data_IF_987083707976
#
_entry.id   IF_987083707976
#
_cell.length_a   1.000
_cell.length_b   1.000
_cell.length_c   1.000
_cell.angle_alpha   90.00
_cell.angle_beta   90.00
_cell.angle_gamma   90.00
#
_symmetry.space_group_name_H-M   'P 1'
#
loop_
_entity.id
_entity.type
_entity.pdbx_description
1 polymer ?
#
# COMPACT_ATOMS: atom_id res chain seq x y z
N UNK A 1 -11.01 -10.61 -16.99
CA UNK A 1 -10.27 -10.30 -16.30
C UNK A 1 -9.78 -11.17 -15.40
N UNK A 2 -8.64 -10.89 -14.55
CA UNK A 2 -8.01 -11.10 -13.44
C UNK A 2 -7.82 -10.48 -12.02
N UNK A 3 -7.19 -9.27 -12.67
CA UNK A 3 -6.46 -8.30 -11.85
C UNK A 3 -6.54 -7.00 -12.40
N UNK A 4 -5.59 -6.24 -12.13
CA UNK A 4 -5.45 -4.69 -12.42
C UNK A 4 -4.72 -4.84 -13.66
N UNK A 5 -4.11 -5.44 -14.20
CA UNK A 5 -2.78 -5.71 -15.04
C UNK A 5 -2.90 -7.07 -16.14
N UNK A 6 -3.74 -8.02 -15.71
CA UNK A 6 -3.70 -9.13 -16.28
C UNK A 6 -5.52 -9.65 -17.29
N UNK A 7 -5.37 -9.76 -18.24
CA UNK A 7 -6.74 -10.27 -19.11
C UNK A 7 -6.77 -11.44 -19.85
N UNK A 8 -7.99 -11.66 -19.78
CA UNK A 8 -8.11 -13.06 -20.86
C UNK A 8 -8.80 -12.50 -22.25
N UNK A 9 -7.83 -12.58 -22.94
CA UNK A 9 -8.18 -11.77 -24.62
C UNK A 9 -8.24 -13.26 -25.44
N UNK A 10 -9.89 -13.22 -26.30
CA UNK A 10 -9.81 -13.67 -27.41
C UNK A 10 -9.69 -13.73 -28.94
N UNK A 11 -9.04 -14.11 -29.14
CA UNK A 11 -8.30 -13.37 -30.80
C UNK A 11 -9.01 -14.55 -31.95
N UNK A 12 -8.66 -13.72 -33.19
CA UNK A 12 -9.81 -13.77 -34.42
C UNK A 12 -9.95 -15.60 -34.52
N UNK A 13 -9.13 -16.45 -34.28
CA UNK A 13 -8.61 -17.46 -34.61
C UNK A 13 -9.93 -18.79 -33.50
N UNK A 14 -10.43 -17.94 -32.63
CA UNK A 14 -11.19 -18.22 -31.21
C UNK A 14 -10.11 -18.74 -30.07
N UNK A 15 -8.54 -18.83 -30.40
CA UNK A 15 -7.93 -19.10 -29.27
C UNK A 15 -8.00 -17.87 -28.22
N UNK A 16 -8.11 -18.49 -26.65
CA UNK A 16 -8.23 -17.54 -25.30
C UNK A 16 -6.34 -17.89 -24.80
N UNK A 17 -5.98 -16.56 -24.56
CA UNK A 17 -4.82 -16.65 -23.58
C UNK A 17 -4.67 -15.10 -23.10
N UNK A 18 -3.93 -15.37 -21.60
CA UNK A 18 -4.00 -14.54 -20.49
C UNK A 18 -2.76 -13.72 -21.27
N UNK A 19 -3.41 -12.29 -21.11
CA UNK A 19 -1.99 -11.62 -21.45
C UNK A 19 -2.01 -10.34 -20.04
N UNK A 20 -0.90 -9.98 -19.77
CA UNK A 20 -0.27 -9.23 -18.75
C UNK A 20 0.51 -8.03 -19.67
N UNK A 21 -0.53 -6.55 -18.90
CA UNK A 21 0.31 -5.45 -19.53
C UNK A 21 1.58 -4.90 -19.06
N UNK A 22 2.43 -4.99 -20.25
CA UNK A 22 3.70 -4.89 -20.41
C UNK A 22 4.56 -3.63 -19.71
N UNK A 23 5.50 -3.18 -18.69
CA UNK A 23 5.92 -2.44 -18.37
C UNK A 23 5.23 -1.89 -17.07
N UNK A 24 3.94 -2.36 -16.52
CA UNK A 24 2.83 -2.11 -15.25
C UNK A 24 2.99 -3.14 -14.15
N UNK A 25 2.79 -2.57 -13.11
CA UNK A 25 2.03 -3.83 -12.06
C UNK A 25 1.25 -2.91 -11.69
N UNK A 26 0.23 -3.25 -10.68
CA UNK A 26 -1.13 -2.61 -10.70
C UNK A 26 -1.24 -3.18 -8.70
N UNK A 27 -1.61 -2.36 -7.88
CA UNK A 27 -1.77 -3.24 -6.89
C UNK A 27 -2.76 -4.60 -6.49
N UNK A 28 -1.97 -5.56 -5.85
CA UNK A 28 -2.86 -6.72 -6.32
C UNK A 28 -4.21 -6.79 -4.97
N UNK A 29 -5.21 -7.78 -6.11
CA UNK A 29 -6.22 -7.44 -4.98
C UNK A 29 -6.66 -9.18 -4.50
N UNK A 30 -6.24 -10.08 -4.94
CA UNK A 30 -6.34 -11.37 -4.55
C UNK A 30 -5.07 -12.41 -3.69
N UNK A 31 -3.93 -11.44 -3.07
CA UNK A 31 -2.89 -11.45 -2.73
C UNK A 31 -2.50 -10.28 -2.06
N UNK A 32 -1.26 -10.21 -0.76
CA UNK A 32 -0.76 -9.54 -0.09
C UNK A 32 -0.03 -8.51 -1.03
N UNK A 33 -0.34 -7.15 -0.83
CA UNK A 33 0.85 -6.38 -1.09
C UNK A 33 2.03 -6.18 -0.54
N UNK A 34 2.65 -5.91 -1.12
CA UNK A 34 4.43 -5.09 -0.87
C UNK A 34 4.25 -3.71 -0.68
N UNK A 35 4.05 -3.24 0.34
CA UNK A 35 4.11 -1.53 0.58
C UNK A 35 5.31 -1.06 -0.38
N UNK A 36 6.64 -1.77 -0.17
CA UNK A 36 7.82 -1.11 -0.38
C UNK A 36 8.33 -1.21 -1.84
N UNK A 37 7.12 -1.56 -2.61
CA UNK A 37 7.27 -1.49 -4.03
C UNK A 37 6.47 -0.50 -4.83
N UNK A 38 5.72 0.54 -3.65
CA UNK A 38 5.14 1.90 -4.18
C UNK A 38 5.37 2.44 -3.34
N UNK A 39 6.75 3.69 -4.32
CA UNK A 39 6.59 4.94 -3.22
C UNK A 39 5.65 5.56 -2.88
N UNK A 40 6.06 6.75 -1.84
CA UNK A 40 5.20 7.47 -0.88
C UNK A 40 4.14 6.19 0.43
N UNK A 41 4.27 4.69 0.27
CA UNK A 41 2.86 4.19 1.23
C UNK A 41 4.28 3.27 2.11
N UNK A 42 3.23 3.48 3.31
CA UNK A 42 4.16 3.11 4.91
C UNK A 42 4.12 1.53 4.23
N UNK A 43 4.98 0.39 4.98
CA UNK A 43 4.84 -0.65 5.43
C UNK A 43 3.79 -1.19 6.43
N UNK A 44 2.48 -0.42 6.65
CA UNK A 44 1.85 -0.45 8.04
C UNK A 44 0.32 -0.87 7.20
N UNK A 45 -0.34 -1.57 8.04
CA UNK A 45 -1.97 -1.74 7.79
C UNK A 45 -3.13 -0.72 6.64
N UNK A 46 -2.31 0.66 7.03
CA UNK A 46 -3.33 1.46 6.46
C UNK A 46 -2.66 1.66 5.10
N UNK A 47 -0.88 1.38 4.85
CA UNK A 47 -0.38 1.29 3.64
C UNK A 47 -1.11 0.49 2.87
N UNK A 48 -0.86 -1.14 3.38
CA UNK A 48 -1.55 -2.06 2.15
C UNK A 48 -3.59 -2.14 2.48
N UNK A 49 -3.56 -1.35 3.07
CA UNK A 49 -5.44 -1.56 2.87
C UNK A 49 -5.80 0.02 1.61
N UNK A 50 -4.77 1.11 1.42
CA UNK A 50 -4.94 1.75 0.46
C UNK A 50 -4.09 1.29 -0.58
N UNK A 51 -3.10 0.16 -0.72
CA UNK A 51 -2.87 -0.20 -2.06
C UNK A 51 -3.86 -1.41 -2.52
N UNK A 52 -4.78 -1.54 -1.46
CA UNK A 52 -5.84 -2.74 -1.81
C UNK A 52 -7.14 -2.32 -3.07
N UNK A 53 -6.86 -0.73 -1.60
CA UNK A 53 -8.19 -0.38 -2.33
C UNK A 53 -7.53 0.17 -3.66
N UNK A 54 -6.39 0.48 -3.93
CA UNK A 54 -6.17 1.35 -5.25
C UNK A 54 -5.86 -0.38 -6.10
N UNK A 55 -5.80 -1.37 -6.12
CA UNK A 55 -5.65 -2.32 -6.86
C UNK A 55 -7.25 -2.77 -7.69
N UNK A 56 -8.54 -2.49 -6.46
CA UNK A 56 -9.82 -2.55 -6.87
C UNK A 56 -10.52 -1.28 -7.89
N UNK A 57 -9.51 -0.19 -7.41
CA UNK A 57 -9.83 1.11 -8.66
C UNK A 57 -9.22 0.59 -10.05
N UNK A 58 -8.07 0.13 -9.92
CA UNK A 58 -7.65 0.07 -10.78
C UNK A 58 -7.79 -1.34 -11.81
N UNK A 59 -8.40 -2.30 -11.27
CA UNK A 59 -9.31 -3.23 -11.89
C UNK A 59 -10.67 -2.60 -12.04
N UNK A 60 -11.52 -1.82 -11.47
CA UNK A 60 -12.83 -1.38 -12.42
C UNK A 60 -12.29 -0.29 -13.54
N UNK A 61 -11.33 0.41 -13.10
CA UNK A 61 -11.08 1.21 -14.68
C UNK A 61 -10.55 0.41 -15.70
N UNK A 62 -9.78 -0.30 -15.88
CA UNK A 62 -9.35 -1.38 -17.01
C UNK A 62 -11.30 -1.98 -17.33
N UNK A 63 -11.46 -2.53 -16.45
CA UNK A 63 -12.90 -3.32 -16.90
C UNK A 63 -14.16 -3.07 -17.33
N UNK A 64 -13.98 -1.32 -17.28
CA UNK A 64 -14.99 -0.59 -17.63
C UNK A 64 -14.72 -0.12 -19.12
N UNK A 65 -12.60 0.01 -19.22
CA UNK A 65 -12.79 0.32 -20.12
C UNK A 65 -12.45 -1.16 -21.64
N UNK A 66 -12.13 -2.21 -21.33
CA UNK A 66 -11.84 -2.95 -22.20
C UNK A 66 -12.74 -4.20 -21.88
N UNK A 67 -13.49 -4.51 -21.43
CA UNK A 67 -14.64 -5.46 -20.55
C UNK A 67 -15.46 -5.45 -21.94
N UNK A 68 -15.29 -6.69 -22.89
CA UNK A 68 -16.32 -6.93 -24.14
C UNK A 68 -15.85 -6.47 -25.24
N UNK A 69 -15.07 -5.12 -25.14
CA UNK A 69 -14.69 -3.89 -26.24
C UNK A 69 -13.46 -4.82 -27.23
N UNK A 70 -13.32 -4.51 -28.69
CA UNK A 70 -12.33 -4.70 -29.28
C UNK A 70 -11.37 -3.89 -29.01
N UNK A 71 -9.77 -4.54 -29.14
CA UNK A 71 -8.36 -3.69 -28.97
C UNK A 71 -7.78 -4.40 -29.61
N UNK A 72 -6.75 -3.44 -30.32
CA UNK A 72 -4.98 -4.41 -30.67
C UNK A 72 -4.19 -4.15 -29.71
N UNK A 73 -3.62 -5.50 -29.93
CA UNK A 73 -2.34 -5.68 -29.37
C UNK A 73 -1.18 -6.18 -29.60
N UNK A 74 0.04 -4.94 -28.73
CA UNK A 74 1.36 -5.09 -29.76
C UNK A 74 1.89 -5.89 -28.75
N UNK A 75 3.01 -6.66 -29.36
CA UNK A 75 4.27 -6.69 -28.11
C UNK A 75 5.72 -6.40 -28.47
N UNK A 76 6.23 -5.85 -27.54
CA UNK A 76 7.92 -5.51 -27.45
C UNK A 76 8.64 -6.28 -28.31
N UNK A 77 9.40 -5.49 -29.41
CA UNK A 77 10.93 -6.76 -29.68
C UNK A 77 11.91 -6.42 -28.60
N UNK A 78 12.25 -5.61 -27.84
CA UNK A 78 12.82 -5.58 -27.07
C UNK A 78 12.65 -5.84 -25.48
N UNK A 79 11.36 -6.53 -24.94
CA UNK A 79 10.79 -7.28 -24.23
C UNK A 79 10.85 -8.95 -24.29
N UNK A 80 10.95 -9.58 -23.14
CA UNK A 80 10.22 -10.79 -23.42
C UNK A 80 9.04 -10.75 -23.45
N UNK A 81 8.99 -12.08 -24.50
CA UNK A 81 7.59 -12.59 -24.95
C UNK A 81 6.17 -12.79 -24.34
N UNK A 82 6.51 -13.49 -22.85
CA UNK A 82 6.22 -13.67 -22.05
C UNK A 82 7.05 -13.82 -20.95
N UNK A 83 6.15 -13.56 -19.66
CA UNK A 83 6.74 -13.89 -18.21
C UNK A 83 7.19 -14.49 -17.77
N UNK A 84 7.22 -14.97 -16.01
CA UNK A 84 7.66 -16.22 -15.74
C UNK A 84 6.65 -17.20 -15.63
N UNK A 85 5.18 -16.76 -15.57
CA UNK A 85 4.10 -17.18 -15.20
C UNK A 85 3.36 -17.61 -16.74
N UNK A 86 4.31 -17.51 -17.92
CA UNK A 86 3.85 -17.94 -18.98
C UNK A 86 2.47 -16.94 -19.71
N UNK A 87 2.11 -16.09 -18.99
CA UNK A 87 1.44 -14.94 -19.48
C UNK A 87 2.00 -14.17 -20.51
N UNK A 88 1.37 -13.59 -21.85
CA UNK A 88 1.86 -13.24 -22.93
C UNK A 88 1.78 -11.57 -22.71
N UNK A 89 3.28 -10.98 -22.78
CA UNK A 89 3.39 -9.49 -22.15
C UNK A 89 2.84 -8.81 -23.25
N UNK A 90 1.92 -7.41 -23.63
CA UNK A 90 1.35 -6.82 -24.49
C UNK A 90 1.12 -5.36 -23.95
N UNK A 91 1.51 -4.74 -24.89
CA UNK A 91 0.94 -3.65 -24.83
C UNK A 91 -0.38 -3.77 -25.57
N UNK A 92 -1.39 -2.83 -24.80
CA UNK A 92 -3.23 -2.87 -25.17
C UNK A 92 -3.54 -1.59 -25.66
N UNK A 93 -3.77 -1.34 -26.75
CA UNK A 93 -4.69 -0.41 -27.28
C UNK A 93 -5.99 -0.30 -27.35
N UNK A 94 -6.45 0.63 -26.73
CA UNK A 94 -8.35 0.25 -27.18
C UNK A 94 -8.41 2.46 -27.45
N UNK A 95 -9.44 2.16 -28.81
CA UNK A 95 -9.37 3.63 -29.92
C UNK A 95 -8.23 4.18 -29.80
N UNK A 96 -7.15 3.56 -30.41
CA UNK A 96 -5.48 4.21 -30.85
C UNK A 96 -5.06 4.84 -29.23
N UNK A 97 -5.43 4.70 -28.22
CA UNK A 97 -4.77 4.77 -27.05
C UNK A 97 -4.19 4.08 -26.45
N UNK A 98 -2.90 3.65 -25.48
CA UNK A 98 -2.08 3.21 -25.08
C UNK A 98 -2.89 2.79 -23.63
N UNK A 99 -3.38 1.82 -23.23
CA UNK A 99 -3.92 1.60 -22.09
C UNK A 99 -3.03 1.40 -21.05
N UNK A 100 -1.71 0.86 -21.36
CA UNK A 100 -0.82 0.64 -20.34
C UNK A 100 0.08 2.11 -19.33
N UNK A 101 0.16 3.15 -20.35
CA UNK A 101 0.50 4.18 -20.36
C UNK A 101 -0.91 4.71 -19.97
N UNK A 102 -2.05 5.25 -20.06
CA UNK A 102 -2.93 5.35 -19.05
C UNK A 102 -3.15 5.21 -17.79
N UNK A 103 -2.75 3.42 -17.46
CA UNK A 103 -2.96 3.11 -15.98
C UNK A 103 -1.74 3.96 -15.07
N UNK A 104 -0.50 4.43 -15.41
CA UNK A 104 0.63 4.90 -14.81
C UNK A 104 0.68 6.40 -14.59
N UNK A 105 -0.13 6.76 -15.64
CA UNK A 105 -0.57 8.40 -15.87
C UNK A 105 -1.67 8.65 -14.99
N UNK A 106 -2.66 8.13 -14.56
CA UNK A 106 -3.95 7.88 -13.97
C UNK A 106 -3.12 7.65 -12.33
N UNK A 107 -1.93 7.07 -12.49
CA UNK A 107 -1.72 6.49 -10.84
C UNK A 107 -2.31 5.00 -10.62
N UNK A 108 -2.74 4.37 -10.96
CA UNK A 108 -3.63 3.20 -11.36
C UNK A 108 -2.10 1.83 -11.04
N UNK A 109 -0.93 2.17 -11.30
CA UNK A 109 -0.27 1.32 -11.72
C UNK A 109 1.68 1.72 -11.25
N UNK A 110 2.15 1.34 -11.06
CA UNK A 110 3.49 1.78 -10.95
C UNK A 110 4.52 0.64 -12.06
N UNK A 111 5.51 1.95 -12.56
CA UNK A 111 6.27 1.44 -13.43
C UNK A 111 7.03 -0.53 -13.31
N UNK A 112 6.77 -1.18 -13.73
CA UNK A 112 7.79 -2.52 -13.22
C UNK A 112 9.13 -2.66 -14.32
N UNK A 113 9.90 -2.98 -13.39
CA UNK A 113 11.18 -2.77 -13.48
C UNK A 113 11.82 -3.93 -14.66
N UNK A 114 11.47 -3.75 -15.75
CA UNK A 114 11.82 -4.42 -17.06
C UNK A 114 12.18 -3.58 -18.09
N UNK A 115 13.13 -4.15 -19.32
CA UNK A 115 13.83 -3.25 -20.03
C UNK A 115 12.20 -3.94 -21.44
N UNK A 116 11.88 -2.82 -22.04
CA UNK A 116 10.74 -2.44 -22.99
C UNK A 116 11.12 -1.23 -23.54
N UNK A 117 10.84 -1.10 -25.39
CA UNK A 117 10.83 0.09 -26.28
C UNK A 117 10.51 1.59 -25.19
N UNK A 118 9.44 1.06 -24.51
CA UNK A 118 8.50 2.87 -24.29
C UNK A 118 9.15 2.68 -22.86
N UNK A 119 9.83 2.31 -22.29
CA UNK A 119 10.10 2.43 -21.03
C UNK A 119 10.46 4.27 -20.52
N UNK A 120 11.00 5.02 -21.42
CA UNK A 120 11.43 6.18 -20.97
C UNK A 120 9.86 7.35 -21.07
N UNK A 121 8.76 6.42 -21.49
CA UNK A 121 7.82 7.05 -21.58
C UNK A 121 6.76 6.94 -20.42
N UNK A 122 6.60 5.94 -19.31
CA UNK A 122 6.24 5.34 -18.60
C UNK A 122 7.32 6.18 -17.77
N UNK A 123 8.32 5.78 -17.29
CA UNK A 123 9.37 6.48 -16.06
C UNK A 123 8.68 7.44 -15.93
N UNK A 124 8.47 8.63 -16.92
CA UNK A 124 8.06 10.27 -16.96
C UNK A 124 6.76 10.43 -16.67
N UNK A 125 5.79 9.17 -17.09
CA UNK A 125 4.45 9.22 -16.83
C UNK A 125 4.31 8.61 -15.45
N UNK A 126 5.16 8.33 -14.97
CA UNK A 126 4.98 7.66 -13.26
C UNK A 126 5.40 8.95 -12.77
N UNK A 127 6.42 9.19 -12.97
CA UNK A 127 7.32 10.33 -11.62
C UNK A 127 6.17 11.61 -12.28
N UNK A 128 5.35 11.96 -13.07
CA UNK A 128 4.65 13.04 -13.05
C UNK A 128 4.04 12.90 -12.39
N UNK A 129 2.92 11.36 -12.37
CA UNK A 129 1.42 10.69 -11.46
C UNK A 129 2.32 11.07 -10.14
N UNK A 130 3.32 10.61 -9.75
CA UNK A 130 4.34 10.63 -8.12
C UNK A 130 4.16 12.34 -7.76
N UNK A 131 4.38 13.15 -8.68
CA UNK A 131 4.92 14.60 -7.78
C UNK A 131 3.80 15.15 -7.77
N UNK A 132 2.41 14.82 -8.85
CA UNK A 132 1.40 15.52 -8.31
C UNK A 132 0.25 15.03 -7.82
N UNK A 133 1.02 13.46 -7.06
CA UNK A 133 -0.05 13.07 -6.14
C UNK A 133 -1.32 12.50 -6.87
N UNK A 134 -1.38 11.98 -7.70
CA UNK A 134 -2.05 11.12 -8.85
C UNK A 134 -2.41 10.02 -8.76
N UNK A 135 -4.00 9.63 -8.33
CA UNK A 135 -4.15 7.66 -7.71
C UNK A 135 -3.33 7.24 -6.50
N UNK A 136 -2.87 5.95 -6.93
CA UNK A 136 -2.34 5.47 -5.65
C UNK A 136 -0.80 6.38 -4.95
N UNK A 137 -0.33 7.63 -5.67
CA UNK A 137 0.72 7.93 -5.25
C UNK A 137 0.36 9.48 -4.35
N UNK A 138 -1.61 9.78 -4.26
CA UNK A 138 -1.97 10.50 -3.45
C UNK A 138 -2.65 10.06 -1.66
N UNK A 139 -1.31 9.38 -1.35
CA UNK A 139 -1.40 8.89 -0.04
C UNK A 139 -1.48 9.94 0.88
N UNK A 140 -2.09 9.79 1.42
CA UNK A 140 -2.16 11.04 2.81
C UNK A 140 -2.29 9.89 4.22
N UNK A 141 -0.93 9.92 4.89
CA UNK A 141 -1.38 9.49 6.28
C UNK A 141 -2.76 10.08 6.51
N UNK A 142 -3.78 9.05 7.42
CA UNK A 142 -4.87 9.27 8.00
C UNK A 142 -4.87 10.39 9.40
N UNK A 143 -5.33 11.12 9.65
CA UNK A 143 -4.92 12.11 10.19
C UNK A 143 -4.80 11.48 11.36
N UNK A 144 -3.90 11.23 12.17
CA UNK A 144 -4.07 10.82 13.69
C UNK A 144 -4.97 12.50 14.55
N UNK A 145 -6.12 11.18 14.81
CA UNK A 145 -6.44 12.05 16.13
C UNK A 145 -5.41 12.34 17.05
N UNK A 146 -4.40 13.57 16.80
CA UNK A 146 -3.99 13.78 17.64
C UNK A 146 -5.22 13.99 18.82
N UNK A 147 -5.81 13.50 20.11
CA UNK A 147 -6.69 14.19 20.58
C UNK A 147 -6.67 15.62 20.70
N UNK A 148 -7.59 15.90 20.12
CA UNK A 148 -7.78 17.54 20.10
C UNK A 148 -7.73 17.81 21.75
N UNK A 149 -6.54 18.83 22.39
CA UNK A 149 -6.16 18.71 23.27
C UNK A 149 -7.71 19.24 24.03
N UNK A 150 -8.42 17.63 24.71
CA UNK A 150 -9.25 18.51 25.86
C UNK A 150 -8.91 19.85 26.46
N UNK A 151 -9.80 21.12 26.20
CA UNK A 151 -9.59 21.95 26.81
C UNK A 151 -9.48 21.66 27.97
N UNK A 152 -8.04 21.47 29.08
CA UNK A 152 -8.26 21.22 30.28
C UNK A 152 -8.84 22.70 30.86
N UNK A 153 -10.21 22.82 31.44
CA UNK A 153 -10.56 23.64 32.18
C UNK A 153 -9.64 23.18 33.51
N UNK A 154 -8.82 24.40 33.75
CA UNK A 154 -7.74 24.12 34.89
C UNK A 154 -8.75 23.80 35.89
N UNK A 155 -8.33 23.02 36.21
CA UNK A 155 -8.99 22.08 37.61
C UNK A 155 -6.67 22.19 38.11
N UNK A 156 -6.76 22.85 38.79
CA UNK A 156 -5.51 23.16 39.90
C UNK A 156 -5.35 21.38 40.33
N UNK A 157 -4.15 20.98 40.51
CA UNK A 157 -3.62 19.82 40.61
C UNK A 157 -4.03 18.86 42.31
N UNK A 158 -4.51 18.23 41.64
CA UNK A 158 -4.98 17.07 42.99
C UNK A 158 -3.35 16.00 43.23
N UNK A 159 -2.48 15.78 44.34
CA UNK A 159 -1.67 15.41 44.01
C UNK A 159 -1.81 13.58 43.94
N UNK A 160 -1.58 12.90 43.11
CA UNK A 160 -1.85 11.72 43.04
C UNK A 160 -0.92 11.42 41.45
N UNK A 161 0.64 11.65 41.22
CA UNK A 161 1.14 10.75 39.91
C UNK A 161 1.81 9.36 40.86
N UNK A 162 1.19 8.73 39.34
CA UNK A 162 1.21 7.04 39.48
C UNK A 162 2.68 7.13 39.41
N UNK A 163 3.74 6.14 40.74
CA UNK A 163 5.30 6.21 40.83
C UNK A 163 5.36 5.17 39.87
N UNK A 164 6.16 5.43 38.80
CA UNK A 164 6.83 4.74 37.67
C UNK A 164 8.18 4.17 38.39
N UNK A 165 8.26 2.61 38.36
CA UNK A 165 10.07 2.67 39.11
C UNK A 165 11.01 3.01 38.01
N UNK A 166 12.42 2.88 38.49
CA UNK A 166 13.03 3.94 37.65
C UNK A 166 13.60 2.84 36.45
N UNK A 167 13.94 3.33 35.73
CA UNK A 167 14.73 2.26 33.88
C UNK A 167 15.23 0.96 34.43
N UNK A 168 15.02 -0.25 34.19
CA UNK A 168 15.92 -0.80 34.39
C UNK A 168 17.14 -0.50 33.74
N UNK A 169 18.53 -1.60 34.30
CA UNK A 169 19.54 -1.43 34.18
C UNK A 169 20.40 -2.05 32.27
N UNK A 170 19.41 -2.63 31.93
CA UNK A 170 19.26 -2.64 30.25
C UNK A 170 18.63 -2.18 29.87
N UNK A 171 17.91 -0.94 30.17
CA UNK A 171 16.91 0.57 29.64
C UNK A 171 16.00 -0.51 28.74
N UNK A 172 15.51 -1.74 29.16
CA UNK A 172 14.35 -2.21 28.81
C UNK A 172 13.16 -2.41 29.96
N UNK A 173 12.37 -1.80 29.73
CA UNK A 173 10.96 -2.70 30.69
C UNK A 173 10.27 -3.42 30.20
N UNK A 174 9.89 -4.79 30.96
CA UNK A 174 9.31 -5.39 30.65
C UNK A 174 8.04 -5.54 31.91
N UNK A 175 6.54 -6.40 31.76
CA UNK A 175 5.54 -6.38 32.38
C UNK A 175 5.96 -6.62 34.27
N UNK A 176 6.79 -7.23 34.04
CA UNK A 176 7.40 -7.98 35.61
C UNK A 176 8.34 -6.60 36.51
N UNK A 177 8.32 -5.28 35.91
CA UNK A 177 9.02 -4.11 36.15
C UNK A 177 8.24 -3.46 37.25
N UNK A 178 6.58 -3.59 36.89
CA UNK A 178 5.30 -2.95 37.38
C UNK A 178 5.16 -3.62 38.33
N UNK A 179 4.42 -3.04 39.32
CA UNK A 179 3.85 -3.48 40.18
C UNK A 179 2.21 -3.82 39.75
N UNK A 180 1.74 -2.50 38.79
CA UNK A 180 0.37 -2.68 38.70
C UNK A 180 0.01 -2.30 37.08
N UNK A 181 -0.98 -2.61 36.47
CA UNK A 181 -1.01 -2.07 35.52
C UNK A 181 -0.85 -0.36 34.78
N UNK A 182 -1.88 0.06 35.37
CA UNK A 182 -1.39 1.67 35.38
C UNK A 182 0.25 2.06 35.22
N UNK A 183 1.06 1.72 36.56
CA UNK A 183 2.34 2.10 35.80
C UNK A 183 3.13 1.73 34.38
N UNK A 184 2.88 0.56 34.46
CA UNK A 184 2.93 0.19 32.06
C UNK A 184 2.72 1.07 31.71
N UNK A 185 0.84 1.13 31.80
CA UNK A 185 0.47 2.28 31.05
C UNK A 185 0.62 3.45 30.88
N UNK A 186 1.59 3.62 32.18
CA UNK A 186 2.12 5.58 31.94
C UNK A 186 3.05 5.32 30.91
N UNK A 187 4.14 4.29 31.26
CA UNK A 187 5.69 4.09 30.14
C UNK A 187 5.12 3.69 28.57
N UNK A 188 3.94 3.13 28.08
CA UNK A 188 3.50 2.94 27.00
C UNK A 188 2.94 4.04 26.11
N UNK A 189 2.55 4.98 27.26
CA UNK A 189 2.49 5.88 26.83
C UNK A 189 2.98 7.68 26.31
N UNK A 190 4.18 7.48 27.77
CA UNK A 190 5.24 8.37 27.10
C UNK A 190 6.02 7.94 26.53
N UNK A 191 6.28 6.63 25.46
CA UNK A 191 6.91 6.11 24.47
C UNK A 191 6.70 5.31 23.20
N UNK A 192 5.91 6.09 22.91
CA UNK A 192 5.16 5.73 21.45
C UNK A 192 5.49 5.08 20.52
N UNK A 193 4.99 3.68 20.46
CA UNK A 193 5.82 2.82 19.25
C UNK A 193 6.10 1.41 19.91
N UNK A 194 5.80 1.21 21.05
CA UNK A 194 6.04 0.09 22.22
C UNK A 194 7.53 -0.60 22.42
N UNK A 195 8.69 0.38 22.04
CA UNK A 195 9.94 -0.43 22.24
C UNK A 195 9.90 -1.19 23.22
N UNK A 196 9.23 -1.31 24.52
CA UNK A 196 9.34 -1.76 25.70
C UNK A 196 8.70 -3.25 25.13
N UNK A 197 7.60 -3.30 24.25
CA UNK A 197 6.48 -4.28 23.78
C UNK A 197 5.93 -4.90 25.34
N UNK A 198 5.17 -3.33 25.79
CA UNK A 198 4.78 -4.02 26.92
C UNK A 198 3.07 -4.03 26.63
N UNK A 199 2.69 -3.99 25.17
CA UNK A 199 1.12 -4.06 24.51
C UNK A 199 1.47 -5.11 23.65
N UNK A 200 1.70 -6.46 23.62
CA UNK A 200 1.71 -7.69 23.32
C UNK A 200 0.68 -7.74 21.91
N UNK A 201 -0.44 -7.22 21.90
CA UNK A 201 -1.16 -7.31 21.11
C UNK A 201 -1.86 -6.51 20.04
N UNK A 202 -1.38 -5.38 21.02
CA UNK A 202 -1.28 -4.06 19.80
C UNK A 202 -2.79 -3.41 20.28
N UNK A 203 -2.99 -3.39 21.16
CA UNK A 203 -4.62 -2.98 21.69
C UNK A 203 -4.82 -1.86 22.40
N UNK A 204 -3.52 -1.38 22.76
CA UNK A 204 -3.32 -0.16 23.30
C UNK A 204 -2.84 0.12 24.64
N UNK A 205 -3.14 -1.33 25.47
CA UNK A 205 -3.21 -1.33 26.58
C UNK A 205 -2.36 -2.58 27.01
N UNK A 206 -1.24 -1.62 28.54
CA UNK A 206 -0.10 -2.25 28.76
C UNK A 206 -0.27 -3.09 29.31
N UNK A 207 0.41 -4.20 29.35
CA UNK A 207 0.90 -5.31 30.66
C UNK A 207 -0.84 -5.63 31.19
N UNK A 208 -1.91 -6.14 30.04
CA UNK A 208 -3.38 -6.69 30.74
C UNK A 208 -3.18 -7.74 32.05
N UNK A 209 -2.14 -8.37 32.22
CA UNK A 209 -2.28 -9.38 32.95
C UNK A 209 -1.83 -8.94 34.66
N UNK A 210 -1.46 -7.72 34.51
CA UNK A 210 -1.00 -7.13 35.91
C UNK A 210 -2.12 -5.95 36.63
N UNK A 211 -2.35 -6.17 38.25
CA UNK A 211 -3.26 -6.08 38.94
C UNK A 211 -3.78 -4.39 38.61
#
# INVERSE_FOLDING_TARGET
MVDGDTYEVQFEDGSVEDVRLLGIDTPEVHTTNDPAEFEGIPGTGDGESWLRDWGHKASDYTNKRLAGETVTIETDPSADRRGSYGRLLVYVYHNGENVNLQLIEQGYARLYDTDFSERNAFTSAERTAQNDGVGLWGYEAPARSTPEPTERKTEVPSEGGVDVPPVPADGDYNCGDFDTQEQAQTVLEDEPGDPHRLDGDGDGVACESLP
#
